data_IF_475995917270
#
_entry.id   IF_475995917270
#
_cell.length_a   1.000
_cell.length_b   1.000
_cell.length_c   1.000
_cell.angle_alpha   90.00
_cell.angle_beta   90.00
_cell.angle_gamma   90.00
#
_symmetry.space_group_name_H-M   'P 1'
#
loop_
_entity.id
_entity.type
_entity.pdbx_description
1 polymer ?
#
# COMPACT_ATOMS: atom_id res chain seq x y z
N UNK A 1 -7.91 5.56 18.65
CA UNK A 1 -6.95 4.08 18.07
C UNK A 1 -6.26 4.27 17.19
N UNK A 2 -6.53 5.03 15.94
CA UNK A 2 -5.88 4.67 14.32
C UNK A 2 -4.64 4.95 14.75
N UNK A 3 -4.91 6.50 15.07
CA UNK A 3 -3.19 7.15 14.78
C UNK A 3 -2.30 6.38 16.20
N UNK A 4 -2.59 5.94 17.06
CA UNK A 4 -2.11 5.16 17.96
C UNK A 4 -1.38 3.62 17.18
N UNK A 5 -2.11 3.10 16.59
CA UNK A 5 -2.00 1.58 16.10
C UNK A 5 -0.79 1.99 14.61
N UNK A 6 -1.14 2.98 14.27
CA UNK A 6 -0.20 3.66 13.08
C UNK A 6 1.32 4.14 13.84
N UNK A 7 1.11 5.00 14.61
CA UNK A 7 2.53 5.38 15.12
C UNK A 7 3.46 4.01 15.49
N UNK A 8 2.50 3.20 16.18
CA UNK A 8 3.92 2.19 16.64
C UNK A 8 3.65 0.77 15.80
N UNK A 9 3.05 0.99 14.38
CA UNK A 9 2.85 -0.40 13.50
C UNK A 9 2.57 -1.43 13.93
N UNK A 10 1.28 -1.31 14.67
CA UNK A 10 0.72 -2.01 15.15
C UNK A 10 -0.60 -2.64 14.45
N UNK A 11 -1.10 -4.16 14.50
CA UNK A 11 -2.04 -4.45 13.54
C UNK A 11 -3.10 -3.85 14.37
N UNK A 12 -4.37 -3.08 13.25
CA UNK A 12 -5.98 -3.16 13.83
C UNK A 12 -6.20 -3.97 14.54
N UNK A 13 -6.18 -5.01 13.91
CA UNK A 13 -7.26 -6.13 13.98
C UNK A 13 -6.27 -7.20 14.58
N UNK A 14 -6.69 -7.99 15.41
CA UNK A 14 -7.06 -9.53 15.76
C UNK A 14 -6.81 -10.39 14.29
N UNK A 15 -6.26 -11.59 14.53
CA UNK A 15 -6.56 -12.92 13.63
C UNK A 15 -8.03 -13.64 14.10
N UNK A 16 -8.25 -13.27 15.28
CA UNK A 16 -9.43 -14.18 15.67
C UNK A 16 -10.43 -13.07 17.23
N UNK A 17 -11.66 -12.19 16.82
CA UNK A 17 -11.88 -10.75 17.54
C UNK A 17 -13.02 -11.43 17.99
N UNK A 18 -13.47 -12.66 18.18
CA UNK A 18 -14.33 -13.52 19.39
C UNK A 18 -14.23 -12.82 20.45
N UNK A 19 -15.23 -13.17 21.39
CA UNK A 19 -15.05 -12.45 23.02
C UNK A 19 -14.47 -13.82 23.58
N UNK A 20 -14.20 -14.53 23.24
CA UNK A 20 -13.15 -15.80 23.66
C UNK A 20 -11.90 -15.44 23.12
N UNK A 21 -11.69 -14.61 22.30
CA UNK A 21 -10.20 -14.75 21.82
C UNK A 21 -9.09 -13.90 23.40
N UNK A 22 -7.99 -14.51 23.43
CA UNK A 22 -6.69 -14.59 23.92
C UNK A 22 -6.18 -12.98 23.39
N UNK A 23 -6.13 -12.97 21.67
CA UNK A 23 -6.18 -11.65 21.34
C UNK A 23 -6.98 -11.22 20.01
N UNK A 24 -8.16 -10.23 20.86
CA UNK A 24 -9.44 -9.68 19.82
C UNK A 24 -8.50 -8.60 19.13
N UNK A 25 -7.32 -7.91 19.13
CA UNK A 25 -7.53 -6.78 18.04
C UNK A 25 -6.78 -5.75 18.82
N UNK A 26 -6.19 -5.31 18.51
CA UNK A 26 -5.43 -3.94 19.61
C UNK A 26 -6.26 -2.55 19.22
N UNK A 27 -7.53 -2.36 18.46
CA UNK A 27 -8.58 -1.52 18.33
C UNK A 27 -9.67 -2.11 19.29
N UNK A 28 -10.31 -3.65 19.74
CA UNK A 28 -10.83 -3.55 20.62
C UNK A 28 -10.50 -3.34 21.87
N UNK A 29 -9.59 -4.04 22.47
CA UNK A 29 -8.69 -3.85 23.37
C UNK A 29 -8.35 -2.47 23.94
N UNK A 30 -8.26 -1.77 22.93
CA UNK A 30 -7.53 -0.20 23.31
C UNK A 30 -9.18 0.71 23.81
N UNK A 31 -10.80 -0.27 23.10
CA UNK A 31 -12.07 0.22 23.35
C UNK A 31 -12.45 -0.34 24.84
N UNK A 32 -12.21 -1.32 25.24
CA UNK A 32 -12.03 -1.74 26.49
C UNK A 32 -11.95 -1.35 27.52
N UNK A 33 -10.45 -1.17 27.13
CA UNK A 33 -9.48 -0.41 27.89
C UNK A 33 -10.60 1.25 28.55
N UNK A 34 -11.15 1.85 26.95
CA UNK A 34 -11.21 3.18 27.33
C UNK A 34 -12.68 3.13 28.24
N UNK A 35 -13.35 1.64 27.70
CA UNK A 35 -14.34 1.87 28.79
C UNK A 35 -14.56 1.77 29.88
N UNK A 36 -13.46 1.25 30.57
CA UNK A 36 -12.98 0.83 32.14
C UNK A 36 -12.56 2.58 32.41
N UNK A 37 -12.54 3.01 31.99
CA UNK A 37 -11.88 4.67 32.28
C UNK A 37 -13.25 5.20 31.94
N UNK A 38 -14.14 5.06 31.28
CA UNK A 38 -15.47 5.68 31.40
C UNK A 38 -17.15 4.94 31.38
N UNK A 39 -17.58 5.25 32.68
CA UNK A 39 -18.69 4.39 32.94
C UNK A 39 -19.65 4.75 31.90
N UNK A 40 -20.14 5.36 31.06
CA UNK A 40 -21.40 5.77 30.49
C UNK A 40 -20.57 4.48 28.68
N UNK A 41 -19.32 4.82 28.19
CA UNK A 41 -18.88 3.85 27.37
C UNK A 41 -18.57 2.47 28.24
N UNK A 42 -18.74 2.64 29.29
CA UNK A 42 -18.96 0.76 29.41
C UNK A 42 -20.36 0.07 29.57
N UNK A 43 -21.28 0.84 30.03
CA UNK A 43 -22.67 0.64 29.98
C UNK A 43 -23.30 0.65 28.34
N UNK A 44 -22.74 1.55 27.62
CA UNK A 44 -23.17 1.66 26.09
C UNK A 44 -22.83 0.17 25.64
N UNK A 45 -21.18 -0.33 25.78
CA UNK A 45 -20.96 -1.79 25.27
C UNK A 45 -21.80 -2.38 25.44
N UNK A 46 -21.77 -2.88 26.51
CA UNK A 46 -22.97 -3.87 27.60
C UNK A 46 -24.28 -3.72 27.22
N UNK A 47 -25.06 -2.78 27.06
CA UNK A 47 -26.24 -2.64 26.60
C UNK A 47 -26.51 -2.57 25.11
N UNK A 48 -25.84 -2.18 24.12
CA UNK A 48 -26.14 -2.10 22.79
C UNK A 48 -26.46 -3.31 22.40
N UNK A 49 -27.42 -3.76 21.77
CA UNK A 49 -27.54 -4.80 21.39
C UNK A 49 -27.26 -4.56 19.57
N UNK A 50 -27.08 -3.64 19.06
CA UNK A 50 -27.30 -3.36 17.36
C UNK A 50 -26.05 -2.74 17.16
N UNK A 51 -25.39 -1.57 17.95
CA UNK A 51 -23.90 -0.95 17.48
C UNK A 51 -23.26 -0.93 18.84
N UNK A 52 -22.26 -1.86 18.64
CA UNK A 52 -21.00 -1.57 19.68
C UNK A 52 -19.97 -0.85 19.54
N UNK A 53 -19.74 -0.53 17.90
CA UNK A 53 -18.79 0.32 17.67
C UNK A 53 -17.54 -0.60 16.82
N UNK A 54 -17.69 -1.76 17.41
CA UNK A 54 -16.56 -2.53 17.45
C UNK A 54 -16.28 -3.37 16.34
N UNK A 55 -17.51 -3.34 15.65
CA UNK A 55 -17.32 -4.49 14.54
C UNK A 55 -16.54 -4.20 13.18
N UNK A 56 -16.18 -5.46 12.34
CA UNK A 56 -15.06 -5.12 11.40
C UNK A 56 -15.49 -3.73 10.08
N UNK A 57 -17.21 -4.11 9.95
CA UNK A 57 -17.51 -2.96 8.95
C UNK A 57 -17.51 -1.72 9.36
N UNK A 58 -17.84 -1.48 11.34
CA UNK A 58 -17.46 -0.07 11.44
C UNK A 58 -16.01 0.24 11.58
N UNK A 59 -15.11 -0.16 11.58
CA UNK A 59 -13.79 -0.45 11.58
C UNK A 59 -13.00 0.31 10.48
N UNK A 60 -14.07 -0.72 8.99
CA UNK A 60 -13.20 -0.07 7.63
C UNK A 60 -14.05 1.31 7.72
N UNK A 61 -15.28 1.60 8.24
CA UNK A 61 -16.01 2.68 7.41
C UNK A 61 -15.39 4.08 8.46
N UNK A 62 -14.80 3.60 9.27
CA UNK A 62 -14.06 4.66 10.03
C UNK A 62 -12.37 4.81 9.17
N UNK A 63 -11.86 3.85 8.86
CA UNK A 63 -10.57 3.94 8.25
C UNK A 63 -10.92 4.55 6.86
N UNK A 64 -12.08 4.49 6.21
CA UNK A 64 -12.12 5.45 5.13
C UNK A 64 -12.77 6.40 5.48
N UNK A 65 -13.37 7.04 6.33
CA UNK A 65 -13.61 8.26 6.85
C UNK A 65 -12.32 9.34 6.81
N UNK A 66 -10.98 8.64 7.75
CA UNK A 66 -10.03 9.16 7.76
C UNK A 66 -9.46 9.24 6.38
N UNK A 67 -9.29 7.98 5.70
CA UNK A 67 -8.45 8.39 4.38
C UNK A 67 -9.45 9.59 3.23
N UNK A 68 -10.37 9.67 3.46
CA UNK A 68 -10.99 10.86 2.94
C UNK A 68 -10.55 12.20 3.48
N UNK A 69 -10.50 12.48 4.61
CA UNK A 69 -10.25 13.44 5.33
C UNK A 69 -8.66 13.81 4.61
N UNK A 70 -7.65 12.83 4.70
CA UNK A 70 -6.22 12.93 4.22
C UNK A 70 -6.17 12.65 2.84
N UNK A 71 -7.42 12.37 2.11
CA UNK A 71 -7.71 12.80 0.33
C UNK A 71 -7.26 13.85 0.42
N UNK A 72 -8.51 14.70 1.23
CA UNK A 72 -8.68 16.44 0.88
C UNK A 72 -7.65 16.78 1.12
N UNK A 73 -6.98 16.47 2.16
CA UNK A 73 -6.07 17.14 2.37
C UNK A 73 -4.31 17.06 1.62
N UNK A 74 -4.14 15.96 1.13
CA UNK A 74 -3.18 15.55 -0.11
C UNK A 74 -3.71 16.35 -1.07
N UNK A 75 -4.98 16.51 -1.66
CA UNK A 75 -5.96 17.33 -2.93
C UNK A 75 -5.20 18.79 -2.74
N UNK A 76 -5.26 19.48 -1.62
CA UNK A 76 -4.90 20.76 -1.05
C UNK A 76 -3.57 20.87 -1.52
N UNK A 77 -2.77 20.15 -0.87
CA UNK A 77 -1.37 20.34 -1.49
C UNK A 77 -0.74 20.16 -2.55
N UNK A 78 -1.72 18.82 -3.31
CA UNK A 78 -0.70 18.96 -4.55
C UNK A 78 -1.63 20.46 -5.56
N UNK A 79 -2.81 20.50 -5.35
CA UNK A 79 -3.58 21.62 -5.69
C UNK A 79 -2.39 23.29 -5.72
N UNK A 80 -1.77 23.22 -4.46
CA UNK A 80 -0.56 24.10 -4.22
C UNK A 80 0.75 24.20 -5.03
N UNK A 81 0.85 23.09 -4.69
CA UNK A 81 2.16 22.35 -5.93
C UNK A 81 2.08 22.65 -7.28
N UNK A 82 3.56 23.52 -7.54
CA UNK A 82 3.54 23.88 -8.86
C UNK A 82 3.75 22.33 -10.10
N UNK A 83 4.36 21.27 -9.29
CA UNK A 83 4.58 20.55 -10.05
C UNK A 83 4.43 19.09 -9.12
N UNK A 84 3.88 17.82 -9.85
CA UNK A 84 3.61 16.65 -9.07
C UNK A 84 4.44 15.56 -10.08
N UNK A 85 4.74 14.77 -8.83
CA UNK A 85 5.07 13.48 -10.01
C UNK A 85 4.32 12.23 -8.96
N UNK A 86 4.47 11.37 -10.16
CA UNK A 86 3.17 10.00 -9.50
C UNK A 86 4.69 8.75 -9.44
N UNK A 87 4.54 8.20 -8.27
CA UNK A 87 5.42 6.84 -8.09
C UNK A 87 4.26 5.69 -8.23
N UNK A 88 4.40 4.98 -8.88
CA UNK A 88 3.50 3.32 -8.62
C UNK A 88 4.12 2.66 -8.54
N UNK A 89 4.40 0.92 -7.82
CA UNK A 89 4.81 -0.11 -7.67
C UNK A 89 4.01 -1.13 -7.44
N UNK A 90 4.61 -2.01 -7.95
CA UNK A 90 3.96 -3.34 -7.96
C UNK A 90 4.56 -4.03 -6.63
N UNK A 91 3.73 -4.64 -5.92
CA UNK A 91 3.49 -5.15 -4.08
C UNK A 91 3.16 -6.66 -4.29
N UNK A 92 2.93 -7.90 -3.88
CA UNK A 92 2.55 -8.79 -3.99
C UNK A 92 2.07 -8.61 -2.66
N UNK A 93 0.74 -8.83 -2.05
CA UNK A 93 0.22 -9.34 -0.91
C UNK A 93 0.57 -10.59 -0.20
N UNK A 94 0.36 -11.18 1.08
CA UNK A 94 0.62 -11.86 1.58
C UNK A 94 -0.54 -12.87 1.25
N UNK A 95 -1.25 -12.93 0.47
CA UNK A 95 -2.95 -13.74 -0.42
C UNK A 95 -1.62 -14.34 -1.67
N UNK A 96 -1.01 -13.71 -2.24
CA UNK A 96 0.05 -14.00 -3.29
C UNK A 96 -0.78 -13.24 -4.31
N UNK A 97 -1.84 -11.96 -3.94
CA UNK A 97 -2.27 -11.24 -5.04
C UNK A 97 -1.23 -10.02 -5.10
N UNK A 98 -1.68 -9.65 -6.63
CA UNK A 98 -0.85 -8.47 -7.16
C UNK A 98 -1.24 -6.80 -6.72
N UNK A 99 -1.02 -6.37 -6.13
CA UNK A 99 -1.40 -4.96 -5.55
C UNK A 99 -0.33 -3.56 -6.06
N UNK A 100 -0.94 -2.55 -6.65
CA UNK A 100 -0.38 -1.27 -6.91
C UNK A 100 -0.86 -0.72 -6.27
N UNK A 101 0.60 0.12 -5.77
CA UNK A 101 0.87 0.71 -5.02
C UNK A 101 1.00 2.64 -5.26
N UNK A 102 0.29 3.20 -5.04
CA UNK A 102 0.30 4.74 -5.55
C UNK A 102 0.92 5.47 -5.10
N UNK A 103 1.63 6.55 -4.86
CA UNK A 103 2.36 7.86 -3.99
C UNK A 103 2.20 8.82 -5.33
N UNK A 104 2.29 9.78 -4.94
CA UNK A 104 2.17 11.49 -5.06
C UNK A 104 3.58 11.99 -4.45
N UNK A 105 4.36 12.79 -5.57
CA UNK A 105 5.34 13.11 -4.75
C UNK A 105 5.34 14.66 -5.22
N UNK A 106 5.93 15.67 -4.66
CA UNK A 106 5.65 16.82 -4.65
C UNK A 106 6.13 18.09 -3.99
N UNK A 107 6.47 19.13 -3.96
CA UNK A 107 6.43 20.41 -2.96
C UNK A 107 5.81 20.54 -1.97
N UNK A 108 6.03 20.61 -0.62
CA UNK A 108 4.82 21.33 0.49
C UNK A 108 5.89 22.25 1.29
N UNK A 109 5.90 23.34 0.69
CA UNK A 109 6.32 24.47 2.01
C UNK A 109 8.49 24.24 1.43
N UNK A 110 8.28 24.09 -0.02
CA UNK A 110 9.68 24.01 -0.41
C UNK A 110 10.33 23.04 0.11
N UNK A 111 9.75 21.71 0.90
CA UNK A 111 10.04 20.45 0.66
C UNK A 111 9.57 19.22 -0.02
N UNK A 112 10.28 18.34 -0.67
CA UNK A 112 10.20 17.04 -1.23
C UNK A 112 9.67 16.67 -0.19
N UNK A 113 8.30 16.28 -0.71
CA UNK A 113 7.19 15.08 0.56
C UNK A 113 6.57 14.12 -0.74
N UNK A 114 6.45 12.81 0.02
CA UNK A 114 5.93 11.86 -0.27
C UNK A 114 4.73 11.83 0.43
N UNK A 115 3.57 10.74 -0.20
CA UNK A 115 2.52 11.11 0.22
C UNK A 115 1.60 10.19 -0.61
N UNK A 116 1.19 8.80 0.15
CA UNK A 116 1.43 8.03 -0.16
C UNK A 116 -0.52 8.08 -0.50
N UNK A 117 -1.09 7.37 -1.79
CA UNK A 117 -2.70 7.72 -2.47
C UNK A 117 -3.45 6.56 -1.61
N UNK A 118 -3.30 5.46 -2.44
CA UNK A 118 -4.30 3.97 -2.02
C UNK A 118 -3.25 2.91 -2.91
N UNK A 119 -3.99 1.56 -2.44
CA UNK A 119 -3.65 0.31 -2.92
C UNK A 119 -5.01 0.25 -3.95
N UNK A 120 -3.89 -0.25 -4.84
CA UNK A 120 -5.00 -0.85 -6.13
C UNK A 120 -4.99 -2.09 -6.86
N UNK A 121 -5.79 -2.82 -6.99
CA UNK A 121 -5.44 -3.97 -8.03
C UNK A 121 -5.13 -3.33 -9.65
N UNK A 122 -3.98 -3.77 -10.08
CA UNK A 122 -2.70 -3.45 -10.98
C UNK A 122 -3.71 -4.17 -12.22
N UNK A 123 -4.29 -2.49 -13.01
CA UNK A 123 -4.51 -2.08 -14.64
C UNK A 123 -3.54 -1.18 -15.27
N UNK A 124 -3.57 -1.29 -16.70
CA UNK A 124 -2.99 -0.34 -17.22
C UNK A 124 -3.61 0.84 -17.33
N UNK A 125 -4.66 1.25 -16.87
CA UNK A 125 -5.71 2.38 -16.91
C UNK A 125 -5.79 2.71 -15.66
N UNK A 126 -5.38 2.07 -14.31
CA UNK A 126 -5.28 2.54 -13.08
C UNK A 126 -4.64 3.73 -12.58
N UNK A 127 -3.04 4.03 -13.22
CA UNK A 127 -2.59 5.33 -12.89
C UNK A 127 -3.26 6.29 -13.45
N UNK A 128 -3.89 6.38 -14.44
CA UNK A 128 -4.35 7.27 -15.14
C UNK A 128 -5.89 7.77 -14.55
N UNK A 129 -6.84 6.79 -14.49
CA UNK A 129 -8.15 7.11 -14.13
C UNK A 129 -7.64 7.86 -12.10
N UNK A 130 -6.54 7.56 -11.94
CA UNK A 130 -6.25 8.30 -10.26
C UNK A 130 -5.41 9.54 -10.41
N UNK A 131 -4.70 9.74 -11.53
CA UNK A 131 -3.81 11.22 -12.06
C UNK A 131 -5.24 12.30 -12.88
N UNK A 132 -6.04 11.73 -13.51
CA UNK A 132 -7.07 12.51 -14.14
C UNK A 132 -7.73 13.30 -13.40
N UNK A 133 -8.43 12.80 -12.29
CA UNK A 133 -9.51 14.06 -11.48
C UNK A 133 -9.02 14.63 -10.52
N UNK A 134 -7.07 14.44 -10.53
CA UNK A 134 -6.21 15.55 -9.50
C UNK A 134 -5.72 16.36 -10.17
N UNK A 135 -5.65 16.13 -11.74
CA UNK A 135 -4.88 17.07 -12.52
C UNK A 135 -5.54 17.42 -13.81
N UNK A 136 -6.89 17.23 -14.13
CA UNK A 136 -7.29 17.55 -15.61
C UNK A 136 -7.11 19.17 -15.50
N UNK A 137 -7.70 20.00 -14.54
CA UNK A 137 -7.39 21.55 -14.53
C UNK A 137 -6.16 21.97 -14.94
N UNK A 138 -5.33 21.70 -15.08
CA UNK A 138 -3.48 21.65 -14.68
C UNK A 138 -2.77 20.51 -15.35
N UNK A 139 -3.03 20.06 -16.63
CA UNK A 139 -2.42 18.73 -17.37
C UNK A 139 -0.67 19.13 -17.10
N UNK A 140 -0.28 20.58 -17.17
CA UNK A 140 1.26 20.71 -16.70
C UNK A 140 2.01 20.58 -16.20
N UNK A 141 1.03 20.12 -14.50
CA UNK A 141 1.81 19.95 -13.35
C UNK A 141 1.97 18.40 -13.57
N UNK A 142 2.07 18.01 -14.05
CA UNK A 142 2.52 16.25 -14.18
C UNK A 142 4.10 16.74 -14.72
N UNK A 143 4.89 16.17 -13.94
CA UNK A 143 6.08 16.36 -14.60
C UNK A 143 7.37 15.17 -14.72
N UNK A 144 6.87 13.82 -13.98
CA UNK A 144 7.25 12.47 -13.81
C UNK A 144 6.26 11.64 -13.56
N UNK A 145 6.75 10.56 -14.32
CA UNK A 145 6.31 9.00 -13.98
C UNK A 145 7.40 7.81 -13.58
N UNK A 146 6.35 7.18 -12.22
CA UNK A 146 7.98 6.26 -12.16
C UNK A 146 7.51 4.89 -11.16
N UNK A 147 8.01 3.81 -12.41
CA UNK A 147 7.41 3.16 -12.00
C UNK A 147 7.83 1.60 -12.11
N UNK A 148 7.83 0.07 -11.76
CA UNK A 148 9.10 -0.90 -12.49
C UNK A 148 9.07 -1.19 -14.44
N UNK A 149 9.68 -1.94 -15.03
CA UNK A 149 9.46 -2.17 -16.07
C UNK A 149 8.60 -3.81 -16.31
N UNK A 150 7.42 -3.54 -15.65
CA UNK A 150 6.90 -4.93 -16.00
C UNK A 150 6.04 -4.36 -16.82
N UNK A 151 5.90 -5.50 -17.80
CA UNK A 151 4.96 -5.51 -19.27
C UNK A 151 3.89 -4.47 -18.99
N UNK A 152 2.92 -4.69 -18.48
CA UNK A 152 1.83 -3.60 -17.95
C UNK A 152 2.16 -2.22 -17.37
N UNK A 153 3.43 -2.19 -16.87
CA UNK A 153 3.34 -0.42 -16.47
C UNK A 153 4.65 0.20 -17.57
N UNK A 154 5.21 -0.83 -18.20
CA UNK A 154 6.12 -0.29 -19.42
C UNK A 154 5.93 -0.90 -20.47
N UNK A 155 5.01 -1.14 -21.27
CA UNK A 155 4.80 -1.93 -22.49
C UNK A 155 4.82 -0.81 -23.85
N UNK A 156 4.98 -0.93 -24.52
CA UNK A 156 5.41 -0.06 -25.73
C UNK A 156 4.47 -0.01 -26.66
N UNK A 157 3.11 -0.48 -26.51
CA UNK A 157 1.91 -0.34 -27.37
C UNK A 157 0.84 -0.07 -26.43
N UNK A 158 0.70 -0.58 -25.06
CA UNK A 158 -0.39 -0.22 -24.33
C UNK A 158 -0.03 -0.28 -22.76
N UNK A 159 0.89 0.26 -22.41
CA UNK A 159 1.53 0.26 -21.11
C UNK A 159 1.18 1.77 -20.52
N UNK A 160 1.30 2.01 -19.19
CA UNK A 160 1.02 2.53 -17.88
C UNK A 160 1.65 3.49 -18.77
N UNK A 161 3.04 3.79 -19.25
CA UNK A 161 4.24 4.75 -19.12
C UNK A 161 3.65 5.50 -20.64
N UNK A 162 3.40 4.94 -21.29
CA UNK A 162 2.56 5.80 -22.86
C UNK A 162 1.48 6.47 -22.92
N UNK A 163 0.30 5.91 -22.14
CA UNK A 163 -0.78 6.29 -22.14
C UNK A 163 -0.77 7.55 -21.04
N UNK A 164 -0.17 7.81 -20.09
CA UNK A 164 0.40 9.04 -19.30
C UNK A 164 0.96 9.97 -20.06
N UNK A 165 2.00 9.75 -20.89
CA UNK A 165 3.00 9.82 -21.65
C UNK A 165 2.05 11.31 -22.82
N UNK A 166 1.14 10.11 -23.39
CA UNK A 166 -0.46 10.70 -24.50
C UNK A 166 -0.69 11.69 -23.76
N UNK A 167 -1.31 11.42 -22.29
CA UNK A 167 -2.23 12.45 -21.89
C UNK A 167 -1.51 13.51 -20.67
N UNK A 168 -0.15 13.72 -20.30
CA UNK A 168 0.43 14.58 -20.14
C UNK A 168 2.02 14.53 -20.51
N UNK A 169 1.98 15.32 -21.51
CA UNK A 169 3.47 15.12 -22.30
C UNK A 169 4.74 15.37 -21.68
N UNK A 170 4.61 16.45 -20.29
CA UNK A 170 5.27 16.68 -19.52
C UNK A 170 6.15 15.58 -18.59
N UNK A 171 5.41 14.66 -18.60
CA UNK A 171 5.70 13.66 -17.64
C UNK A 171 6.66 12.69 -18.47
N UNK A 172 7.56 12.58 -17.30
CA UNK A 172 9.05 11.89 -18.05
C UNK A 172 8.94 10.27 -17.14
N UNK A 173 8.97 10.04 -17.91
CA UNK A 173 9.85 7.98 -17.33
C UNK A 173 10.76 8.50 -17.01
N UNK A 174 10.89 7.47 -15.43
CA UNK A 174 11.91 6.89 -14.55
C UNK A 174 11.67 5.84 -14.01
N UNK A 175 12.60 5.03 -14.81
CA UNK A 175 12.28 3.25 -14.55
C UNK A 175 13.13 3.57 -12.70
N UNK A 176 12.02 2.42 -12.17
CA UNK A 176 12.70 2.41 -10.80
C UNK A 176 13.77 1.70 -10.93
N UNK A 177 14.99 2.75 -9.88
CA UNK A 177 16.19 2.14 -9.50
C UNK A 177 16.38 0.89 -8.83
N UNK A 178 15.20 0.84 -7.85
CA UNK A 178 15.37 -0.42 -6.88
C UNK A 178 15.58 -1.77 -7.73
N UNK A 179 14.37 -1.88 -8.97
CA UNK A 179 14.44 -2.91 -9.92
C UNK A 179 15.93 -3.52 -10.28
N UNK A 180 15.97 -1.83 -11.10
CA UNK A 180 17.54 -2.01 -12.11
C UNK A 180 18.44 -2.74 -10.79
N UNK A 181 18.84 -2.21 -9.96
CA UNK A 181 19.46 -3.15 -8.80
C UNK A 181 19.58 -4.32 -9.04
N UNK A 182 18.00 -4.54 -8.55
CA UNK A 182 18.02 -5.85 -8.71
C UNK A 182 18.26 -7.23 -9.88
N UNK A 183 17.53 -6.24 -11.42
CA UNK A 183 18.07 -6.96 -12.36
C UNK A 183 19.49 -7.19 -12.55
N UNK A 184 20.00 -6.11 -12.37
CA UNK A 184 21.69 -6.34 -12.08
C UNK A 184 22.52 -7.44 -11.40
N UNK A 185 22.02 -7.29 -9.98
CA UNK A 185 22.45 -8.36 -9.23
C UNK A 185 22.35 -9.79 -9.48
N UNK A 186 20.86 -9.97 -10.13
CA UNK A 186 20.42 -11.13 -10.58
C UNK A 186 21.15 -11.38 -11.96
N UNK A 187 21.70 -10.86 -12.05
CA UNK A 187 22.05 -10.94 -13.82
C UNK A 187 23.86 -11.32 -13.19
N UNK A 188 24.33 -10.32 -12.38
CA UNK A 188 25.92 -10.78 -12.16
C UNK A 188 26.12 -12.31 -10.95
N UNK A 189 24.96 -12.57 -10.30
CA UNK A 189 25.10 -14.12 -9.79
C UNK A 189 24.69 -14.75 -10.60
N UNK A 190 23.91 -14.45 -11.72
CA UNK A 190 23.54 -15.59 -12.83
C UNK A 190 25.24 -16.11 -13.55
N UNK A 191 25.88 -15.07 -13.90
CA UNK A 191 27.07 -15.12 -14.49
C UNK A 191 28.25 -15.92 -13.45
N UNK A 192 28.04 -15.58 -12.23
CA UNK A 192 29.20 -16.35 -11.38
C UNK A 192 28.60 -17.87 -10.82
N UNK A 193 29.68 -18.72 -11.28
CA UNK A 193 29.10 -20.06 -10.96
C UNK A 193 29.42 -20.58 -9.78
N UNK A 194 29.82 -19.56 -8.61
CA UNK A 194 29.92 -20.49 -7.10
C UNK A 194 28.25 -19.60 -6.86
N UNK A 195 27.96 -18.22 -6.89
CA UNK A 195 26.46 -17.70 -6.67
C UNK A 195 25.65 -18.72 -7.35
N UNK A 196 25.69 -18.80 -8.28
CA UNK A 196 24.54 -19.72 -8.70
C UNK A 196 24.32 -20.63 -8.10
N UNK A 197 25.21 -21.91 -7.89
CA UNK A 197 24.74 -23.13 -6.99
C UNK A 197 24.43 -22.75 -6.00
N UNK A 198 25.20 -21.55 -5.19
CA UNK A 198 24.26 -21.56 -3.87
C UNK A 198 23.19 -20.95 -4.10
N UNK A 199 22.71 -19.95 -4.80
CA UNK A 199 21.40 -19.26 -4.41
C UNK A 199 20.44 -20.90 -4.81
N UNK A 200 20.88 -21.81 -6.05
CA UNK A 200 20.49 -23.16 -5.91
C UNK A 200 19.96 -23.75 -5.17
N UNK A 201 21.01 -24.41 -4.27
CA UNK A 201 20.65 -24.88 -3.50
C UNK A 201 20.20 -24.32 -2.32
N UNK A 202 19.56 -23.29 -2.10
CA UNK A 202 18.86 -22.17 -0.93
C UNK A 202 17.49 -22.23 -1.70
N UNK A 203 17.36 -21.79 -2.83
CA UNK A 203 15.86 -22.23 -3.34
C UNK A 203 15.55 -23.67 -3.09
N UNK A 204 16.36 -24.39 -3.41
CA UNK A 204 15.89 -25.86 -3.21
C UNK A 204 15.11 -26.51 -1.81
N UNK A 205 16.40 -25.60 -0.87
CA UNK A 205 15.97 -26.38 0.85
C UNK A 205 14.55 -25.36 0.51
N UNK A 206 14.20 -24.40 0.28
CA UNK A 206 13.03 -23.48 0.66
C UNK A 206 11.91 -24.73 0.39
N UNK A 207 12.40 -24.91 -0.81
CA UNK A 207 11.25 -26.13 -2.12
C UNK A 207 10.89 -26.83 -1.05
N UNK A 208 12.08 -27.92 -0.83
CA UNK A 208 12.03 -28.90 -0.16
C UNK A 208 10.80 -28.54 1.37
N UNK A 209 11.24 -27.09 2.18
CA UNK A 209 10.40 -26.56 3.28
C UNK A 209 8.78 -26.86 2.91
N UNK A 210 8.59 -26.20 1.67
CA UNK A 210 7.28 -25.70 1.08
C UNK A 210 6.47 -26.46 1.04
N UNK A 211 7.10 -27.86 0.10
CA UNK A 211 6.11 -29.29 -0.24
C UNK A 211 6.49 -30.23 1.06
N UNK A 212 7.04 -29.93 2.19
CA UNK A 212 6.67 -30.68 3.20
C UNK A 212 5.21 -30.50 3.99
N UNK A 213 4.46 -31.66 3.41
CA UNK A 213 3.17 -31.86 4.05
C UNK A 213 3.33 -31.74 5.63
N UNK A 214 4.27 -31.88 6.66
CA UNK A 214 4.56 -31.98 8.42
C UNK A 214 4.75 -29.95 8.57
N UNK A 215 4.47 -29.40 7.56
CA UNK A 215 4.99 -28.13 8.11
C UNK A 215 3.78 -26.82 8.29
N UNK A 216 2.53 -27.39 7.51
CA UNK A 216 1.22 -26.86 7.35
C UNK A 216 0.83 -26.63 9.00
N UNK A 217 0.81 -27.18 9.80
CA UNK A 217 0.37 -27.01 10.83
C UNK A 217 1.10 -25.78 12.11
N UNK A 218 2.10 -25.14 11.67
CA UNK A 218 2.25 -24.10 12.74
C UNK A 218 2.16 -22.78 12.02
N UNK A 219 1.22 -22.07 12.28
CA UNK A 219 0.58 -21.30 11.87
C UNK A 219 -0.61 -21.05 12.51
#
# INVERSE_FOLDING_TARGET
>A
MNRFCGAFELALRGHDEKENSENSGIFKELVNFSAELDNELKVHIKSAKLFKGTSKTTQNELLECMLDVYHEEVKKEIANSPFVAVIADETTDVACEFQLVIIFRYLCKGQPVERFWRFYVPDAACVLNVVNPLLDQNPNKLIAQSYDGASVMSGELNGVQKIIKVTYPLANYVHCYAHQLNLIMTSACSVNKQARIFFHNLSGLCSFFDVSSKNKNFG
#
